data_IF_109659519788
#
_entry.id   IF_109659519788
#
_cell.length_a   1.000
_cell.length_b   1.000
_cell.length_c   1.000
_cell.angle_alpha   90.00
_cell.angle_beta   90.00
_cell.angle_gamma   90.00
#
_symmetry.space_group_name_H-M   'P 1'
#
loop_
_entity.id
_entity.type
_entity.pdbx_description
1 polymer ?
#
# COMPACT_ATOMS: atom_id res chain seq x y z
N UNK A 1 -4.28 12.64 7.98
CA UNK A 1 -3.60 11.73 7.17
C UNK A 1 -4.76 11.52 6.23
N UNK A 2 -4.07 11.55 4.95
CA UNK A 2 -5.15 10.70 3.42
C UNK A 2 -4.89 9.86 3.47
N UNK A 3 -5.98 8.86 3.78
CA UNK A 3 -5.51 7.28 3.35
C UNK A 3 -5.36 7.14 1.72
N UNK A 4 -4.71 6.99 0.90
CA UNK A 4 -4.42 7.20 -0.35
C UNK A 4 -4.43 5.82 -1.20
N UNK A 5 -5.85 5.88 -1.60
CA UNK A 5 -6.05 3.86 -2.44
C UNK A 5 -5.56 2.84 -1.33
N UNK A 6 -5.85 3.01 -0.38
CA UNK A 6 -5.77 2.21 1.30
C UNK A 6 -6.46 0.87 0.60
N UNK A 7 -5.81 -0.58 0.85
CA UNK A 7 -6.73 -1.95 0.31
C UNK A 7 -7.89 -1.75 1.27
N UNK A 8 -9.41 -2.07 0.62
CA UNK A 8 -9.99 -2.78 1.45
C UNK A 8 -10.36 -3.61 2.02
N UNK A 9 -11.54 -3.92 3.15
CA UNK A 9 -11.86 -5.44 3.76
C UNK A 9 -12.90 -5.69 2.81
N UNK A 10 -12.83 -6.95 2.32
CA UNK A 10 -13.79 -7.59 1.50
C UNK A 10 -14.10 -9.11 1.74
N UNK A 11 -15.14 -9.74 2.20
CA UNK A 11 -15.97 -10.82 1.98
C UNK A 11 -14.90 -11.99 1.56
N UNK A 12 -14.33 -11.80 0.60
CA UNK A 12 -13.39 -12.46 -0.15
C UNK A 12 -11.93 -12.95 0.37
N UNK A 13 -11.49 -11.79 1.00
CA UNK A 13 -10.62 -11.59 1.65
C UNK A 13 -10.55 -12.37 3.13
N UNK A 14 -11.43 -12.72 3.96
CA UNK A 14 -11.89 -13.29 5.08
C UNK A 14 -11.83 -14.48 5.20
N UNK A 15 -12.24 -14.94 3.26
CA UNK A 15 -12.06 -16.60 2.92
C UNK A 15 -10.89 -16.81 2.67
N UNK A 16 -9.85 -15.88 2.26
CA UNK A 16 -8.88 -15.93 2.18
C UNK A 16 -8.25 -16.10 3.59
N UNK A 17 -8.31 -15.66 4.82
CA UNK A 17 -7.62 -15.40 6.26
C UNK A 17 -7.88 -16.97 6.28
N UNK A 18 -9.14 -17.11 6.59
CA UNK A 18 -9.75 -18.96 7.31
C UNK A 18 -9.22 -19.83 6.41
N UNK A 19 -8.84 -19.43 4.61
CA UNK A 19 -7.82 -21.07 4.27
C UNK A 19 -6.97 -20.77 4.71
N UNK A 20 -6.10 -19.48 4.75
CA UNK A 20 -4.54 -19.90 4.70
C UNK A 20 -3.90 -20.27 6.25
N UNK A 21 -5.13 -19.71 7.49
CA UNK A 21 -4.68 -20.50 8.69
C UNK A 21 -5.38 -21.72 8.70
N UNK A 22 -6.04 -22.51 7.86
CA UNK A 22 -6.29 -23.78 8.15
C UNK A 22 -5.28 -24.72 7.69
N UNK A 23 -4.61 -24.13 6.35
CA UNK A 23 -3.37 -24.64 5.47
C UNK A 23 -2.33 -24.51 6.21
N UNK A 24 -1.80 -24.09 7.25
CA UNK A 24 -0.86 -23.11 7.79
C UNK A 24 -0.39 -24.35 8.40
N UNK A 25 -1.01 -24.85 9.04
CA UNK A 25 -0.06 -26.29 9.98
C UNK A 25 0.00 -27.65 9.45
N UNK A 26 -0.92 -27.82 8.17
CA UNK A 26 -0.60 -28.89 6.90
C UNK A 26 0.86 -28.56 6.32
N UNK A 27 1.00 -27.61 6.01
CA UNK A 27 2.61 -26.50 5.49
C UNK A 27 3.39 -26.88 6.36
N UNK A 28 3.40 -26.43 7.62
CA UNK A 28 4.29 -26.42 8.55
C UNK A 28 4.72 -28.01 8.65
N UNK A 29 3.37 -29.12 8.48
CA UNK A 29 4.33 -30.44 8.79
C UNK A 29 5.08 -31.20 7.73
N UNK A 30 3.94 -30.83 6.65
CA UNK A 30 4.98 -31.30 5.49
C UNK A 30 5.57 -30.28 4.63
N UNK A 31 5.83 -29.42 4.51
CA UNK A 31 6.70 -28.97 3.32
C UNK A 31 7.92 -28.18 4.00
N UNK A 32 8.53 -27.69 3.25
CA UNK A 32 10.22 -27.37 2.91
C UNK A 32 9.68 -25.67 3.72
N UNK A 33 10.86 -25.33 4.49
CA UNK A 33 10.30 -23.98 5.97
C UNK A 33 10.08 -22.84 4.79
N UNK A 34 11.05 -22.72 3.57
CA UNK A 34 10.49 -21.34 2.82
C UNK A 34 8.77 -21.44 2.23
N UNK A 35 8.47 -22.76 2.42
CA UNK A 35 7.09 -22.49 1.39
C UNK A 35 6.13 -22.14 2.69
N UNK A 36 6.48 -22.76 4.15
CA UNK A 36 5.89 -22.62 5.23
C UNK A 36 5.81 -20.75 5.62
N UNK A 37 7.58 -20.19 5.27
CA UNK A 37 7.12 -18.70 4.97
C UNK A 37 6.37 -18.02 4.50
N UNK A 38 6.26 -18.49 3.38
CA UNK A 38 5.81 -18.06 1.89
C UNK A 38 4.09 -17.86 2.79
N UNK A 39 3.48 -18.73 3.37
CA UNK A 39 1.99 -18.83 3.57
C UNK A 39 2.11 -18.46 5.26
N UNK A 40 2.90 -17.85 5.34
CA UNK A 40 3.23 -16.84 6.64
C UNK A 40 3.15 -15.31 6.02
N UNK A 41 4.15 -15.35 5.18
CA UNK A 41 3.79 -14.00 4.61
C UNK A 41 2.12 -13.36 3.73
N UNK A 42 1.15 -14.72 3.14
CA UNK A 42 0.50 -14.15 2.63
C UNK A 42 -0.75 -14.11 4.29
N UNK A 43 -0.79 -14.98 5.29
CA UNK A 43 -1.62 -14.75 6.27
C UNK A 43 -1.00 -13.15 6.70
N UNK A 44 0.21 -12.41 7.03
CA UNK A 44 0.35 -11.42 7.30
C UNK A 44 0.07 -10.49 6.59
N UNK A 45 -0.26 -10.39 5.08
CA UNK A 45 -0.32 -9.67 4.39
C UNK A 45 -1.98 -9.25 4.40
N UNK A 46 -2.76 -10.56 4.50
CA UNK A 46 -4.57 -10.38 4.80
C UNK A 46 -4.99 -9.64 5.96
N UNK A 47 -4.02 -10.43 7.07
CA UNK A 47 -4.12 -9.58 8.78
C UNK A 47 -4.22 -8.09 8.56
N UNK A 48 -3.36 -7.81 7.16
CA UNK A 48 -2.88 -5.95 7.11
C UNK A 48 -3.66 -5.68 6.81
N UNK A 49 -4.59 -6.00 5.83
CA UNK A 49 -5.85 -5.39 5.11
C UNK A 49 -7.39 -5.37 6.08
N UNK A 50 -6.86 -6.72 6.63
CA UNK A 50 -8.28 -6.44 7.75
C UNK A 50 -7.90 -5.91 9.21
N UNK A 51 -6.76 -4.96 8.99
CA UNK A 51 -7.17 -4.18 10.24
C UNK A 51 -6.01 -4.50 11.38
N UNK A 52 -5.32 -6.03 11.34
CA UNK A 52 -5.01 -6.34 12.22
C UNK A 52 -3.21 -6.30 12.31
N UNK A 53 -3.16 -4.72 12.20
CA UNK A 53 -1.61 -4.56 11.95
C UNK A 53 -0.49 -5.31 12.73
N UNK A 54 -0.57 -4.96 14.19
CA UNK A 54 -0.08 -5.91 15.18
C UNK A 54 0.56 -7.29 15.08
N UNK A 55 -0.60 -8.21 14.45
CA UNK A 55 -0.10 -9.30 14.03
C UNK A 55 0.50 -9.63 12.85
N UNK A 56 0.09 -9.02 11.93
CA UNK A 56 1.07 -8.51 9.97
C UNK A 56 2.24 -8.80 10.68
N UNK A 57 2.20 -7.58 11.67
CA UNK A 57 3.68 -6.83 11.65
C UNK A 57 5.00 -8.30 12.77
N UNK A 58 3.97 -9.00 13.55
CA UNK A 58 4.70 -9.86 14.05
C UNK A 58 5.01 -11.00 13.32
N UNK A 59 3.97 -11.39 12.30
CA UNK A 59 4.34 -12.59 11.49
C UNK A 59 5.37 -12.16 10.46
N UNK A 60 4.93 -10.79 10.33
CA UNK A 60 6.31 -10.63 8.78
C UNK A 60 7.72 -10.67 9.23
N UNK A 61 7.74 -9.72 10.79
CA UNK A 61 8.86 -10.09 11.38
C UNK A 61 9.32 -11.12 11.76
N UNK A 62 8.56 -12.39 11.76
CA UNK A 62 9.40 -13.87 12.19
C UNK A 62 10.17 -14.11 10.76
N UNK A 63 9.06 -13.76 9.95
CA UNK A 63 9.59 -14.45 8.06
C UNK A 63 11.27 -13.88 8.09
N UNK A 64 10.79 -12.28 8.22
CA UNK A 64 11.91 -11.47 7.43
C UNK A 64 13.59 -11.52 8.68
N UNK A 65 13.60 -12.17 10.01
CA UNK A 65 14.58 -11.68 10.30
C UNK A 65 15.32 -13.53 10.43
N UNK A 66 14.37 -14.30 10.11
CA UNK A 66 14.86 -15.93 9.64
C UNK A 66 14.90 -16.70 8.25
N UNK A 67 14.28 -15.91 7.40
CA UNK A 67 14.24 -16.76 5.75
C UNK A 67 15.69 -16.66 5.45
N UNK A 68 15.89 -17.33 4.57
CA UNK A 68 17.16 -17.10 4.04
C UNK A 68 16.67 -17.07 2.51
N UNK A 69 15.38 -17.07 1.71
CA UNK A 69 15.14 -16.64 0.93
C UNK A 69 15.29 -15.76 0.45
N UNK A 70 15.61 -14.91 -0.32
CA UNK A 70 15.26 -13.45 -1.07
C UNK A 70 13.53 -13.37 -1.65
N UNK A 71 13.22 -14.17 -2.16
CA UNK A 71 11.52 -13.67 -2.43
C UNK A 71 10.47 -13.61 -0.76
N UNK A 72 10.70 -13.95 0.01
CA UNK A 72 10.28 -14.87 1.44
C UNK A 72 10.82 -13.27 1.98
N UNK A 73 12.09 -12.92 1.86
CA UNK A 73 12.74 -11.72 2.67
C UNK A 73 11.83 -10.57 2.04
N UNK A 74 11.73 -10.08 0.76
CA UNK A 74 11.41 -9.14 -0.32
C UNK A 74 9.74 -8.79 0.59
N UNK A 75 9.00 -10.40 0.35
CA UNK A 75 7.24 -10.14 0.82
C UNK A 75 7.29 -9.78 2.12
N UNK A 76 7.92 -10.14 2.82
CA UNK A 76 8.13 -10.15 4.17
C UNK A 76 8.46 -8.90 4.61
N UNK A 77 9.47 -8.09 4.04
CA UNK A 77 9.71 -6.57 4.19
C UNK A 77 8.85 -5.99 3.87
N UNK A 78 8.01 -5.91 2.62
CA UNK A 78 6.98 -5.43 1.91
C UNK A 78 5.72 -5.21 2.78
N UNK A 79 5.61 -6.46 3.12
CA UNK A 79 4.57 -6.37 4.49
C UNK A 79 4.60 -5.19 5.70
N UNK A 80 5.51 -5.85 5.91
CA UNK A 80 6.02 -4.77 7.12
C UNK A 80 5.87 -3.38 6.63
N UNK A 81 6.32 -2.70 5.74
CA UNK A 81 6.05 -1.14 5.49
C UNK A 81 4.97 -1.26 5.24
N UNK A 82 3.89 -1.78 4.81
CA UNK A 82 2.60 -1.25 4.59
C UNK A 82 1.93 -1.17 6.16
N UNK A 83 2.41 -2.19 6.63
CA UNK A 83 1.71 -3.03 7.56
C UNK A 83 1.84 -1.60 9.12
N UNK A 84 3.19 -0.73 8.59
CA UNK A 84 3.82 0.25 9.18
C UNK A 84 3.16 1.38 9.40
N UNK A 85 3.31 1.53 7.96
CA UNK A 85 2.57 2.82 7.30
C UNK A 85 0.64 3.08 7.83
N UNK A 86 0.17 1.48 7.97
CA UNK A 86 -1.28 2.07 8.56
C UNK A 86 -1.45 2.08 9.72
N UNK A 87 -0.32 1.41 10.38
CA UNK A 87 -0.48 1.38 11.78
C UNK A 87 0.18 3.29 12.33
N UNK A 88 0.67 3.76 11.11
CA UNK A 88 0.80 5.11 11.32
C UNK A 88 2.32 5.60 11.98
N UNK A 89 3.06 4.74 11.94
CA UNK A 89 4.80 4.44 12.21
C UNK A 89 5.47 4.79 11.01
N UNK A 90 5.21 6.14 10.68
CA UNK A 90 5.74 6.26 9.41
C UNK A 90 7.50 6.31 8.80
N UNK A 91 7.94 6.61 10.15
CA UNK A 91 9.53 6.34 10.45
C UNK A 91 9.98 5.01 10.07
N UNK A 92 9.53 4.09 10.55
CA UNK A 92 9.83 2.30 10.47
C UNK A 92 9.19 2.31 8.65
N UNK A 93 7.66 2.62 8.62
CA UNK A 93 7.16 2.30 7.36
C UNK A 93 8.55 2.96 6.22
N UNK A 94 8.87 4.24 6.60
CA UNK A 94 10.03 4.50 5.36
C UNK A 94 10.92 3.86 5.16
N UNK A 95 11.73 3.46 6.66
CA UNK A 95 12.99 2.51 6.52
C UNK A 95 12.70 1.25 6.04
N UNK A 96 11.10 0.36 5.94
CA UNK A 96 11.09 -0.79 5.69
C UNK A 96 10.79 -0.87 3.76
N UNK A 97 10.43 0.05 3.62
CA UNK A 97 10.34 0.51 2.26
C UNK A 97 11.21 0.22 1.48
N UNK A 98 12.22 0.95 1.90
CA UNK A 98 13.63 0.86 1.50
C UNK A 98 14.12 -0.47 1.44
N UNK A 99 14.77 -0.49 2.84
CA UNK A 99 14.63 -2.05 2.84
C UNK A 99 14.47 -3.08 1.88
N UNK A 100 12.79 -3.00 1.20
CA UNK A 100 12.21 -3.87 0.74
C UNK A 100 12.72 -3.70 -0.60
N UNK A 101 13.25 -2.83 -1.52
CA UNK A 101 13.75 -2.58 -2.66
C UNK A 101 15.17 -3.37 -2.67
N UNK A 102 16.15 -3.37 -1.65
CA UNK A 102 17.35 -4.09 -1.93
C UNK A 102 17.71 -5.34 -1.96
N UNK A 103 16.06 -6.00 -1.27
CA UNK A 103 15.83 -7.73 -1.98
C UNK A 103 15.45 -8.00 -3.24
N UNK A 104 14.78 -6.93 -3.78
CA UNK A 104 13.75 -6.58 -4.95
C UNK A 104 14.38 -7.37 -5.97
N UNK A 105 14.00 -8.32 -6.66
CA UNK A 105 14.18 -8.61 -8.33
C UNK A 105 12.95 -7.08 -9.37
N UNK A 106 13.16 -7.22 -10.54
CA UNK A 106 12.81 -6.26 -11.34
C UNK A 106 11.01 -6.14 -10.79
N UNK A 107 10.45 -7.14 -10.96
CA UNK A 107 8.79 -7.14 -10.75
C UNK A 107 8.34 -6.63 -9.59
N UNK A 108 9.29 -7.21 -8.78
CA UNK A 108 9.23 -6.65 -7.04
C UNK A 108 9.43 -5.06 -7.25
N UNK A 109 10.63 -4.93 -7.57
CA UNK A 109 11.03 -3.47 -7.44
C UNK A 109 9.80 -2.47 -7.82
N UNK A 110 9.24 -3.05 -9.16
CA UNK A 110 7.79 -1.96 -9.50
C UNK A 110 6.58 -2.24 -8.37
N UNK A 111 6.60 -3.24 -7.82
CA UNK A 111 5.87 -2.79 -6.74
C UNK A 111 5.97 -2.28 -5.41
N UNK A 112 6.82 -2.27 -5.20
CA UNK A 112 8.09 -1.44 -3.84
C UNK A 112 7.80 -0.26 -4.85
N UNK A 113 8.30 0.19 -5.75
CA UNK A 113 8.02 1.77 -6.14
C UNK A 113 6.54 2.38 -6.32
N UNK A 114 5.49 1.33 -6.56
CA UNK A 114 4.65 1.83 -6.30
C UNK A 114 4.05 1.86 -5.27
N UNK A 115 3.72 0.96 -4.02
CA UNK A 115 3.29 0.80 -2.76
C UNK A 115 4.07 1.97 -2.02
N UNK A 116 5.70 2.54 -2.04
CA UNK A 116 6.45 3.86 -1.70
C UNK A 116 6.05 4.87 -2.00
N UNK A 117 5.22 5.40 -3.54
CA UNK A 117 4.89 6.25 -3.97
C UNK A 117 3.50 6.39 -3.39
N UNK A 118 2.14 5.77 -3.40
CA UNK A 118 1.29 5.78 -2.29
C UNK A 118 1.85 6.38 -0.80
N UNK A 119 3.01 5.78 0.24
CA UNK A 119 2.80 6.02 1.31
C UNK A 119 3.38 7.60 1.30
N UNK A 120 4.22 8.08 -0.01
CA UNK A 120 4.34 9.57 -0.45
C UNK A 120 3.55 10.31 -0.26
N UNK A 121 2.19 10.08 -0.54
CA UNK A 121 0.91 11.18 -1.12
C UNK A 121 0.85 10.90 0.20
N UNK A 122 0.25 10.40 0.79
CA UNK A 122 -0.13 10.10 2.60
C UNK A 122 0.63 11.14 3.19
N UNK A 123 1.91 11.16 3.24
CA UNK A 123 2.56 12.14 3.99
C UNK A 123 2.98 13.19 3.30
N UNK A 124 2.12 13.53 2.29
CA UNK A 124 2.51 14.94 1.54
C UNK A 124 3.70 15.69 0.75
N UNK A 125 4.49 14.04 0.26
CA UNK A 125 5.86 14.10 -0.62
C UNK A 125 5.24 14.52 -1.86
N UNK A 126 4.18 14.98 -2.40
CA UNK A 126 3.69 14.81 -3.92
C UNK A 126 4.74 14.45 -4.94
N UNK A 127 5.68 15.73 -4.96
CA UNK A 127 6.92 15.23 -6.16
C UNK A 127 7.34 13.81 -5.99
N UNK A 128 8.24 13.28 -4.38
CA UNK A 128 9.00 11.93 -4.47
C UNK A 128 7.36 11.05 -5.34
N UNK A 129 6.40 11.06 -4.57
CA UNK A 129 4.88 9.93 -5.01
C UNK A 129 5.45 9.83 -6.82
N UNK A 130 5.00 10.90 -7.26
CA UNK A 130 5.25 10.95 -8.80
C UNK A 130 6.22 10.54 -9.45
N UNK A 131 7.51 10.80 -8.60
CA UNK A 131 8.83 10.12 -9.54
C UNK A 131 8.39 8.43 -8.70
N UNK A 132 7.99 7.92 -7.95
CA UNK A 132 8.02 6.82 -7.39
C UNK A 132 7.12 6.15 -8.72
N UNK A 133 5.96 6.78 -8.90
CA UNK A 133 4.86 5.96 -10.27
C UNK A 133 5.30 5.90 -11.16
N UNK A 134 6.28 7.12 -11.73
CA UNK A 134 6.99 7.25 -12.80
C UNK A 134 7.85 6.27 -13.67
N UNK A 135 8.54 5.51 -11.73
CA UNK A 135 9.58 4.76 -12.08
C UNK A 135 8.72 3.14 -12.43
N UNK A 136 7.61 3.06 -11.66
CA UNK A 136 6.76 1.97 -11.35
C UNK A 136 6.53 1.65 -13.20
N UNK A 137 6.09 2.87 -13.56
CA UNK A 137 5.38 2.54 -15.45
C UNK A 137 6.98 1.58 -16.00
N UNK A 138 8.05 2.51 -15.78
CA UNK A 138 8.94 2.27 -17.12
C UNK A 138 8.86 0.88 -16.35
N UNK A 139 8.89 -0.03 -15.28
CA UNK A 139 9.44 -1.02 -14.98
C UNK A 139 8.63 -1.90 -15.31
N UNK A 140 6.88 -1.81 -15.64
CA UNK A 140 6.03 -2.28 -15.74
C UNK A 140 6.42 -2.33 -17.49
N UNK A 141 6.65 -1.46 -18.14
CA UNK A 141 6.53 -1.64 -19.50
C UNK A 141 7.92 -2.80 -20.28
N UNK A 142 8.77 -3.11 -19.36
CA UNK A 142 9.53 -3.89 -19.28
C UNK A 142 9.64 -5.25 -19.24
N UNK A 143 8.35 -5.46 -18.15
CA UNK A 143 7.92 -6.77 -17.40
C UNK A 143 6.49 -7.20 -18.02
N UNK A 144 5.96 -6.48 -19.25
CA UNK A 144 4.52 -6.45 -19.80
C UNK A 144 3.42 -6.64 -18.58
N UNK A 145 3.50 -6.18 -17.62
CA UNK A 145 2.75 -6.15 -16.05
C UNK A 145 1.56 -4.73 -16.36
N UNK A 146 0.67 -5.01 -17.43
CA UNK A 146 -0.40 -4.70 -17.53
C UNK A 146 -0.95 -4.15 -16.42
N UNK A 147 -1.42 -4.75 -15.55
CA UNK A 147 -2.22 -4.36 -14.31
C UNK A 147 -1.83 -3.51 -13.02
N UNK A 148 -0.33 -3.50 -12.97
CA UNK A 148 0.72 -2.44 -12.00
C UNK A 148 0.32 -1.18 -13.11
N UNK A 149 0.61 -1.00 -14.12
CA UNK A 149 0.55 -0.48 -15.16
C UNK A 149 -0.80 0.16 -14.98
N UNK A 150 -1.67 -0.13 -15.21
CA UNK A 150 -3.45 0.36 -15.34
C UNK A 150 -3.50 0.88 -13.51
N UNK A 151 -3.03 0.58 -12.81
CA UNK A 151 -3.48 0.88 -11.21
C UNK A 151 -2.36 2.00 -11.19
N UNK A 152 -1.28 2.00 -11.40
CA UNK A 152 -0.36 3.21 -11.51
C UNK A 152 -0.19 4.53 -11.80
N UNK A 153 -0.92 4.34 -13.36
CA UNK A 153 -1.79 5.28 -13.91
C UNK A 153 -2.70 5.71 -13.22
N UNK A 154 -3.60 4.85 -12.66
CA UNK A 154 -4.90 5.76 -11.91
C UNK A 154 -4.19 6.52 -10.68
N UNK A 155 -3.26 5.88 -10.22
CA UNK A 155 -2.70 6.38 -8.87
C UNK A 155 -2.01 8.08 -9.19
N UNK A 156 -1.37 7.93 -10.25
CA UNK A 156 -0.93 9.45 -10.65
C UNK A 156 -2.02 10.36 -11.69
N UNK A 157 -2.82 9.97 -11.98
CA UNK A 157 -4.11 10.67 -12.05
C UNK A 157 -4.59 11.66 -10.65
N UNK A 158 -4.97 10.37 -9.70
CA UNK A 158 -5.45 11.27 -8.52
C UNK A 158 -4.62 12.04 -8.00
N UNK A 159 -3.28 11.72 -8.52
CA UNK A 159 -1.99 12.73 -7.52
C UNK A 159 -2.68 13.83 -8.20
N UNK A 160 -2.25 14.15 -9.32
CA UNK A 160 -2.94 15.14 -10.15
C UNK A 160 -3.87 16.26 -9.73
N UNK A 161 -5.15 15.16 -9.62
CA UNK A 161 -6.11 15.85 -8.98
C UNK A 161 -6.42 16.40 -7.75
N UNK A 162 -5.25 15.61 -6.72
CA UNK A 162 -4.91 16.03 -5.50
C UNK A 162 -4.09 17.26 -5.65
N UNK A 163 -3.11 17.28 -6.21
CA UNK A 163 -2.29 18.89 -6.46
C UNK A 163 -3.31 19.64 -6.90
N UNK A 164 -3.87 19.68 -7.87
CA UNK A 164 -4.90 20.83 -8.47
C UNK A 164 -5.78 21.41 -7.15
N UNK A 165 -6.69 20.11 -6.78
CA UNK A 165 -7.31 20.68 -5.30
C UNK A 165 -6.68 21.26 -4.28
N UNK A 166 -5.15 21.62 -4.14
CA UNK A 166 -4.25 21.80 -3.19
C UNK A 166 -4.07 23.51 -3.71
N UNK A 167 -3.67 23.64 -4.94
CA UNK A 167 -3.14 24.87 -5.41
C UNK A 167 -4.30 25.87 -5.97
N UNK A 168 -5.65 25.29 -5.84
CA UNK A 168 -6.81 26.61 -5.84
C UNK A 168 -7.30 25.74 -4.15
N UNK A 169 -7.55 26.47 -2.86
CA UNK A 169 -8.20 26.39 -1.77
C UNK A 169 -9.46 27.04 -2.18
N UNK A 170 -10.63 26.68 -2.27
CA UNK A 170 -11.71 27.11 -2.70
C UNK A 170 -11.91 28.61 -2.00
N UNK A 171 -11.81 29.36 -3.20
CA UNK A 171 -12.77 30.57 -2.74
C UNK A 171 -14.30 30.49 -3.33
N UNK A 172 -15.18 30.28 -1.46
CA UNK A 172 -16.43 30.20 -1.54
C UNK A 172 -16.39 31.98 -1.39
N UNK A 173 -16.68 32.64 -2.25
CA UNK A 173 -17.32 34.11 -1.93
C UNK A 173 -18.84 33.76 -1.71
N UNK A 174 -18.83 34.46 -0.06
CA UNK A 174 -19.85 35.22 0.46
C UNK A 174 -21.12 35.82 -0.98
N UNK A 175 -21.82 35.08 -1.44
CA UNK A 175 -23.01 35.40 -2.12
C UNK A 175 -24.23 35.23 -1.49
N UNK A 176 -24.33 35.91 -0.61
CA UNK A 176 -25.81 36.46 0.18
C UNK A 176 -26.09 37.93 -1.16
N UNK A 177 -26.82 38.26 -1.92
CA UNK A 177 -28.21 39.27 -2.39
C UNK A 177 -28.62 39.71 -1.13
N UNK A 178 -28.49 40.79 -0.30
CA UNK A 178 -29.11 41.37 0.22
C UNK A 178 -30.60 41.57 -1.01
N UNK A 179 -31.78 41.39 -1.29
CA UNK A 179 -32.37 42.17 -1.64
C UNK A 179 -33.77 42.06 -0.87
N UNK A 180 -33.52 42.97 0.14
CA UNK A 180 -35.04 43.88 0.79
C UNK A 180 -35.59 43.76 -0.74
N UNK A 181 -37.05 43.32 -0.32
CA UNK A 181 -38.11 44.08 -1.67
C UNK A 181 -39.62 43.63 -0.66
N UNK A 182 -39.84 45.36 -0.12
CA UNK A 182 -40.91 45.24 0.50
C UNK A 182 -42.32 45.38 -0.29
N UNK A 183 -43.17 44.82 -0.03
CA UNK A 183 -44.61 45.71 -0.53
C UNK A 183 -45.80 44.90 -0.29
N UNK A 184 -46.13 44.54 1.21
CA UNK A 184 -47.10 45.32 1.17
C UNK A 184 -49.01 45.00 0.43
N UNK A 185 -49.91 44.92 1.50
CA UNK A 185 -51.27 43.95 1.13
C UNK A 185 -51.71 42.88 1.28
#
# INVERSE_FOLDING_TARGET
>A
MIGYQRDQLTLLLLMKIILTTTLLPIVWVFSKQTRYEFYLTKLANWLRIAGLYRLAIYFSNKVFKKTKSQDNKFWATHVLAISYQYAGDLILAKCYFYAAREDANEYQMGLSYYYHGKFMVEIGELDLAQDYFRQTIRLCSNNNNDNLLKQTQRALTGLHELQQTLNHPYVHGENTPNSIAHNDT
#
